data_IF_724644174182
#
_entry.id   IF_724644174182
#
_cell.length_a   1.000
_cell.length_b   1.000
_cell.length_c   1.000
_cell.angle_alpha   90.00
_cell.angle_beta   90.00
_cell.angle_gamma   90.00
#
_symmetry.space_group_name_H-M   'P 1'
#
loop_
_entity.id
_entity.type
_entity.pdbx_description
1 polymer ?
#
# COMPACT_ATOMS: atom_id res chain seq x y z
N UNK A 1 -45.71 -48.30 -16.27
CA UNK A 1 -44.59 -47.75 -15.18
C UNK A 1 -45.43 -46.68 -14.02
N UNK A 2 -44.96 -46.22 -12.88
CA UNK A 2 -45.84 -45.73 -11.86
C UNK A 2 -44.23 -44.49 -11.71
N UNK A 3 -44.80 -43.38 -11.07
CA UNK A 3 -44.37 -41.97 -11.04
C UNK A 3 -43.25 -42.14 -9.82
N UNK A 4 -42.15 -42.24 -10.04
CA UNK A 4 -41.29 -41.95 -8.70
C UNK A 4 -41.27 -40.38 -7.91
N UNK A 5 -41.58 -40.85 -6.88
CA UNK A 5 -41.58 -40.01 -5.56
C UNK A 5 -40.26 -38.96 -5.74
N UNK A 6 -40.29 -37.47 -6.22
CA UNK A 6 -39.01 -36.56 -5.85
C UNK A 6 -39.02 -36.56 -4.41
N UNK A 7 -38.30 -36.93 -3.24
CA UNK A 7 -37.97 -36.28 -2.10
C UNK A 7 -37.47 -35.38 -2.12
N UNK A 8 -37.89 -34.31 -1.24
CA UNK A 8 -37.22 -32.87 -1.15
C UNK A 8 -36.05 -33.50 -0.13
N UNK A 9 -34.84 -32.42 -0.93
CA UNK A 9 -33.21 -32.62 0.24
C UNK A 9 -33.66 -30.93 1.52
N UNK A 10 -33.88 -31.66 2.56
CA UNK A 10 -34.06 -30.67 3.84
C UNK A 10 -32.22 -30.01 3.87
N UNK A 11 -32.17 -28.96 3.67
CA UNK A 11 -31.27 -28.04 4.00
C UNK A 11 -30.65 -28.33 5.02
N UNK A 12 -29.54 -28.31 5.89
CA UNK A 12 -28.67 -28.25 6.96
C UNK A 12 -28.83 -26.88 7.81
N UNK A 13 -29.23 -26.81 9.00
CA UNK A 13 -29.28 -25.56 9.76
C UNK A 13 -28.05 -24.82 9.92
N UNK A 14 -27.86 -23.31 9.14
CA UNK A 14 -26.89 -22.18 9.29
C UNK A 14 -26.20 -22.31 10.65
N UNK A 15 -24.94 -22.12 10.71
CA UNK A 15 -24.34 -22.13 11.72
C UNK A 15 -24.67 -20.78 12.74
N UNK A 16 -25.01 -20.63 13.92
CA UNK A 16 -25.03 -19.28 14.30
C UNK A 16 -23.43 -18.70 14.15
N UNK A 17 -23.25 -17.04 14.03
CA UNK A 17 -22.30 -16.46 13.91
C UNK A 17 -21.64 -16.30 15.16
N UNK A 18 -20.81 -16.09 15.39
CA UNK A 18 -19.88 -16.37 16.88
C UNK A 18 -20.09 -14.68 17.15
N UNK A 19 -20.07 -14.61 18.57
CA UNK A 19 -20.62 -13.61 19.38
C UNK A 19 -19.75 -12.46 18.98
N UNK A 20 -20.02 -11.12 19.30
CA UNK A 20 -19.32 -9.54 19.62
C UNK A 20 -18.97 -9.84 20.93
N UNK A 21 -18.12 -9.59 21.41
CA UNK A 21 -17.69 -9.02 22.50
C UNK A 21 -17.99 -7.49 22.92
N UNK A 22 -18.92 -7.05 23.20
CA UNK A 22 -18.92 -5.42 23.59
C UNK A 22 -18.43 -5.28 25.64
N UNK A 23 -17.24 -5.24 25.48
CA UNK A 23 -16.93 -4.72 26.58
C UNK A 23 -17.34 -3.24 26.95
N UNK A 24 -18.71 -2.96 27.73
CA UNK A 24 -19.39 -1.75 28.01
C UNK A 24 -18.64 -1.35 28.95
N UNK A 25 -18.19 -0.30 29.71
CA UNK A 25 -17.43 0.28 30.66
C UNK A 25 -17.98 2.08 30.58
N UNK A 26 -19.39 1.68 31.27
CA UNK A 26 -19.86 2.87 31.86
C UNK A 26 -19.20 2.35 33.16
N UNK A 27 -19.49 3.67 34.36
CA UNK A 27 -19.70 5.17 34.66
C UNK A 27 -19.49 5.52 36.07
N UNK A 28 -19.13 6.33 35.81
CA UNK A 28 -19.36 7.54 37.25
C UNK A 28 -18.17 8.48 37.66
N UNK A 29 -18.40 9.52 37.44
CA UNK A 29 -18.19 10.37 38.45
C UNK A 29 -17.20 10.74 39.34
N UNK A 30 -16.26 12.44 39.39
CA UNK A 30 -16.50 13.59 40.14
C UNK A 30 -15.72 14.23 39.85
N UNK A 31 -16.29 15.67 39.31
CA UNK A 31 -16.48 17.04 39.75
C UNK A 31 -15.13 17.20 40.42
N UNK A 32 -15.20 18.98 39.93
CA UNK A 32 -13.60 19.59 39.83
C UNK A 32 -12.93 20.22 41.36
N UNK A 33 -11.69 19.93 41.21
CA UNK A 33 -11.03 20.81 42.14
C UNK A 33 -9.76 21.72 41.65
N UNK A 34 -10.09 22.69 41.47
CA UNK A 34 -8.64 23.49 40.75
C UNK A 34 -8.01 23.76 42.35
N UNK A 35 -6.65 22.92 42.34
CA UNK A 35 -5.59 23.39 44.05
C UNK A 35 -4.15 23.34 43.33
N UNK A 36 -3.57 24.38 43.43
CA UNK A 36 -2.02 24.43 43.44
C UNK A 36 -1.60 23.19 43.57
N UNK A 37 -0.08 22.92 43.23
CA UNK A 37 1.41 22.39 42.78
C UNK A 37 1.46 23.03 44.17
N UNK A 38 1.87 22.82 45.38
CA UNK A 38 2.80 22.94 45.90
C UNK A 38 3.75 21.35 45.94
N UNK A 39 5.03 21.66 45.58
CA UNK A 39 6.39 20.84 45.76
C UNK A 39 6.15 19.99 46.83
N UNK A 40 5.65 18.40 46.50
CA UNK A 40 6.19 17.66 47.25
C UNK A 40 7.41 16.80 47.36
N UNK A 41 8.44 17.25 48.32
CA UNK A 41 10.03 16.69 48.79
C UNK A 41 9.72 14.87 48.94
N UNK A 42 10.30 14.55 47.82
CA UNK A 42 10.17 12.80 48.56
C UNK A 42 11.43 12.47 49.55
N UNK A 43 11.53 11.74 50.41
CA UNK A 43 12.38 11.12 51.21
C UNK A 43 13.33 10.36 50.56
N UNK A 44 14.48 10.87 50.41
CA UNK A 44 15.71 9.91 49.92
C UNK A 44 15.35 8.09 50.26
N UNK A 45 15.22 7.01 49.25
CA UNK A 45 15.17 5.78 49.08
C UNK A 45 16.88 5.23 49.05
N UNK A 46 17.57 5.04 49.90
CA UNK A 46 18.62 4.47 49.85
C UNK A 46 18.71 3.04 49.07
N UNK A 47 19.40 2.80 47.95
CA UNK A 47 18.81 1.35 47.18
C UNK A 47 20.39 1.08 47.42
N UNK A 48 20.93 -0.54 48.00
CA UNK A 48 21.64 -1.01 48.13
C UNK A 48 22.19 -1.51 46.91
N UNK A 49 23.46 -1.66 46.72
CA UNK A 49 24.47 -1.53 45.85
C UNK A 49 24.53 -2.96 45.21
N UNK A 50 23.98 -2.81 43.81
CA UNK A 50 23.74 -4.26 42.58
C UNK A 50 25.27 -4.64 42.42
N UNK A 51 26.33 -4.92 42.73
CA UNK A 51 27.56 -5.19 42.15
C UNK A 51 27.22 -6.30 40.94
N UNK A 52 28.07 -5.79 40.09
CA UNK A 52 28.12 -6.22 38.22
C UNK A 52 29.50 -7.20 38.55
N UNK A 53 28.90 -8.58 38.66
CA UNK A 53 30.20 -8.86 38.06
C UNK A 53 31.30 -8.61 36.56
N UNK A 54 32.16 -8.11 36.52
CA UNK A 54 32.90 -8.51 35.11
C UNK A 54 32.86 -9.22 34.09
N UNK A 55 31.89 -9.43 33.27
CA UNK A 55 32.36 -9.99 31.77
C UNK A 55 34.14 -9.77 31.29
N UNK A 56 34.64 -10.96 31.32
CA UNK A 56 36.01 -11.41 30.86
C UNK A 56 35.57 -11.50 29.44
N UNK A 57 36.27 -10.69 28.47
CA UNK A 57 35.97 -11.34 26.75
C UNK A 57 36.62 -12.15 26.82
N UNK A 58 35.97 -13.06 26.15
CA UNK A 58 36.98 -14.32 25.51
C UNK A 58 37.23 -14.12 24.28
N UNK A 59 39.17 -14.49 24.31
CA UNK A 59 40.02 -14.11 23.37
C UNK A 59 39.42 -14.60 21.79
N UNK A 60 39.72 -14.12 20.87
CA UNK A 60 40.08 -14.88 19.58
C UNK A 60 41.01 -15.71 19.09
N UNK A 61 40.61 -16.57 18.31
CA UNK A 61 41.33 -17.76 17.91
C UNK A 61 42.14 -17.09 16.37
N UNK A 62 43.57 -17.49 16.25
CA UNK A 62 44.66 -16.96 15.08
C UNK A 62 44.24 -17.10 13.93
N UNK A 63 44.47 -16.31 13.30
CA UNK A 63 44.99 -16.25 11.78
C UNK A 63 45.14 -17.53 11.11
N UNK A 64 44.51 -18.42 10.17
CA UNK A 64 45.46 -19.46 9.71
C UNK A 64 45.97 -19.17 8.03
N UNK A 65 46.97 -18.82 7.66
CA UNK A 65 47.05 -18.55 6.19
C UNK A 65 47.71 -20.23 5.58
N UNK A 66 47.77 -20.29 4.43
CA UNK A 66 47.97 -20.44 3.19
C UNK A 66 48.06 -22.21 3.07
N UNK A 67 47.36 -22.15 1.53
CA UNK A 67 48.15 -23.22 0.69
C UNK A 67 46.47 -23.25 -0.33
N UNK A 68 47.04 -24.13 -1.77
CA UNK A 68 47.44 -23.51 -3.21
C UNK A 68 47.03 -23.83 -4.12
N UNK A 69 47.37 -23.34 -5.18
CA UNK A 69 47.22 -23.63 -6.23
C UNK A 69 46.51 -24.56 -6.92
N UNK A 70 45.69 -24.78 -7.82
CA UNK A 70 45.22 -25.42 -8.71
C UNK A 70 44.18 -24.91 -10.13
N UNK A 71 44.95 -24.51 -10.90
CA UNK A 71 44.00 -23.90 -12.35
C UNK A 71 43.98 -25.49 -13.09
N UNK A 72 42.97 -25.25 -14.24
CA UNK A 72 43.51 -25.38 -15.28
C UNK A 72 42.22 -25.02 -16.71
N UNK A 73 43.17 -24.48 -17.44
CA UNK A 73 42.29 -24.54 -18.48
C UNK A 73 40.77 -24.01 -19.10
N UNK A 74 41.83 -22.72 -20.05
CA UNK A 74 40.23 -22.03 -21.10
C UNK A 74 40.14 -22.74 -22.08
N UNK A 75 39.21 -23.04 -22.46
CA UNK A 75 38.73 -22.62 -23.93
C UNK A 75 37.09 -21.63 -24.23
N UNK A 76 38.04 -20.54 -25.35
CA UNK A 76 36.92 -20.02 -25.90
C UNK A 76 36.77 -20.55 -27.36
N UNK A 77 35.66 -20.28 -27.41
CA UNK A 77 35.05 -20.49 -28.92
C UNK A 77 35.43 -18.79 -30.10
N UNK A 78 35.94 -19.46 -31.28
CA UNK A 78 36.62 -18.40 -32.03
C UNK A 78 35.94 -17.46 -32.27
N UNK A 79 36.10 -16.06 -33.33
CA UNK A 79 35.40 -15.37 -34.00
C UNK A 79 35.11 -15.58 -34.93
N UNK A 80 33.55 -15.05 -35.73
CA UNK A 80 33.37 -14.20 -36.92
C UNK A 80 33.78 -13.29 -37.48
N UNK A 81 34.31 -13.61 -37.99
CA UNK A 81 35.30 -12.02 -38.93
C UNK A 81 34.42 -11.63 -39.92
N UNK A 82 34.28 -10.40 -39.79
CA UNK A 82 33.54 -9.02 -41.05
C UNK A 82 33.97 -9.52 -42.21
N UNK A 83 33.04 -9.40 -43.37
CA UNK A 83 33.67 -9.29 -44.76
C UNK A 83 32.34 -7.90 -45.43
N UNK A 84 33.22 -7.15 -45.97
CA UNK A 84 32.02 -5.80 -46.30
C UNK A 84 32.25 -6.17 -47.49
N UNK A 85 31.50 -5.31 -47.99
CA UNK A 85 30.77 -4.09 -49.37
C UNK A 85 30.38 -4.64 -50.28
N UNK A 86 28.80 -4.00 -51.00
CA UNK A 86 28.61 -4.13 -52.90
C UNK A 86 27.24 -3.08 -52.62
N UNK A 87 27.62 -1.87 -52.71
CA UNK A 87 26.65 -1.00 -53.35
C UNK A 87 26.69 -0.80 -54.75
N UNK A 88 26.19 -0.22 -55.46
CA UNK A 88 24.67 0.27 -55.68
C UNK A 88 23.89 -0.56 -56.16
N UNK A 89 22.45 -0.39 -57.26
CA UNK A 89 21.96 -0.19 -57.92
C UNK A 89 20.95 0.02 -58.40
N UNK A 90 20.57 2.07 -59.07
CA UNK A 90 19.50 2.42 -59.28
C UNK A 90 18.52 1.71 -60.09
N UNK A 91 17.77 1.71 -60.16
CA UNK A 91 16.38 2.33 -61.49
C UNK A 91 14.78 1.39 -60.56
N UNK A 92 13.86 1.73 -61.33
CA UNK A 92 13.41 2.38 -62.04
C UNK A 92 11.03 3.57 -61.01
N UNK A 93 11.35 4.52 -61.66
CA UNK A 93 10.14 4.43 -61.39
C UNK A 93 9.24 3.98 -62.43
N UNK A 94 7.74 3.38 -61.80
CA UNK A 94 6.05 3.01 -62.80
C UNK A 94 5.18 4.09 -62.29
N UNK A 95 4.49 4.69 -63.45
CA UNK A 95 3.54 6.05 -62.95
C UNK A 95 2.39 4.95 -62.53
N UNK A 96 1.38 6.12 -61.79
CA UNK A 96 -0.02 6.28 -62.18
C UNK A 96 -0.82 5.06 -61.16
N UNK A 97 -1.00 5.81 -60.23
CA UNK A 97 -3.20 5.94 -59.71
C UNK A 97 -3.51 5.08 -59.29
N UNK A 98 -4.41 5.05 -58.45
CA UNK A 98 -5.63 4.78 -58.03
C UNK A 98 -5.49 3.23 -56.91
N UNK A 99 -5.18 3.74 -55.46
CA UNK A 99 -6.21 3.84 -54.59
C UNK A 99 -5.91 5.13 -53.56
N UNK A 100 -6.19 5.56 -53.20
CA UNK A 100 -6.63 6.65 -51.74
C UNK A 100 -7.18 6.17 -50.93
N UNK A 101 -6.66 5.35 -49.82
CA UNK A 101 -7.18 4.29 -49.12
C UNK A 101 -7.25 5.77 -47.97
N UNK A 102 -8.67 6.06 -47.20
CA UNK A 102 -8.96 6.72 -45.86
C UNK A 102 -8.48 7.15 -45.17
N UNK A 103 -7.98 8.09 -44.94
CA UNK A 103 -7.12 8.37 -43.73
C UNK A 103 -7.23 7.31 -42.28
N UNK A 104 -6.57 6.76 -41.59
CA UNK A 104 -7.27 5.98 -40.57
C UNK A 104 -7.89 6.89 -39.73
N UNK A 105 -7.84 8.43 -39.65
CA UNK A 105 -8.59 9.47 -38.87
C UNK A 105 -9.65 9.75 -39.52
N UNK A 106 -10.27 8.91 -40.80
CA UNK A 106 -11.67 9.18 -41.21
C UNK A 106 -12.25 7.86 -40.99
N UNK A 107 -11.76 6.90 -41.45
CA UNK A 107 -12.04 5.23 -40.70
C UNK A 107 -12.95 5.44 -39.13
N UNK A 108 -12.12 6.04 -38.31
CA UNK A 108 -12.16 6.52 -37.02
C UNK A 108 -13.36 7.64 -36.41
N UNK A 109 -13.47 8.29 -37.44
CA UNK A 109 -14.90 9.36 -37.54
C UNK A 109 -16.37 8.49 -38.02
N UNK A 110 -15.80 7.27 -38.82
CA UNK A 110 -16.71 6.80 -39.49
C UNK A 110 -17.40 5.77 -38.84
N UNK A 111 -16.62 4.98 -37.39
CA UNK A 111 -17.35 4.15 -36.35
C UNK A 111 -17.28 4.84 -35.45
N UNK A 112 -17.30 6.37 -35.24
CA UNK A 112 -18.10 6.89 -33.91
C UNK A 112 -19.89 6.95 -34.20
N UNK A 113 -20.55 6.15 -32.90
CA UNK A 113 -21.76 6.24 -33.55
C UNK A 113 -22.67 7.60 -33.43
N UNK A 114 -23.92 8.15 -34.03
CA UNK A 114 -24.08 9.15 -34.17
C UNK A 114 -24.52 9.64 -33.00
N UNK A 115 -23.58 11.14 -32.25
CA UNK A 115 -24.49 11.56 -31.18
C UNK A 115 -25.62 12.03 -30.56
N UNK A 116 -26.54 11.26 -31.75
CA UNK A 116 -27.88 11.71 -31.77
C UNK A 116 -28.79 10.62 -31.00
N UNK A 117 -28.68 9.69 -30.77
CA UNK A 117 -29.00 8.42 -29.99
C UNK A 117 -28.98 8.42 -28.47
N UNK A 118 -27.91 9.36 -28.01
CA UNK A 118 -27.92 9.49 -26.26
C UNK A 118 -28.60 10.78 -25.38
N UNK A 119 -30.03 10.20 -26.17
CA UNK A 119 -31.46 11.56 -25.41
C UNK A 119 -31.77 10.44 -23.96
N UNK A 120 -30.42 10.32 -22.95
CA UNK A 120 -30.78 10.03 -22.09
C UNK A 120 -29.79 10.67 -21.10
N UNK A 121 -30.13 11.77 -21.16
CA UNK A 121 -29.21 12.51 -20.04
C UNK A 121 -28.81 11.03 -17.92
N UNK A 122 -27.89 10.65 -18.30
CA UNK A 122 -27.55 9.82 -16.76
C UNK A 122 -27.83 10.98 -16.14
N UNK A 123 -28.84 11.15 -14.74
CA UNK A 123 -28.86 12.07 -14.12
C UNK A 123 -27.66 12.23 -13.49
N UNK A 124 -26.63 13.91 -13.81
CA UNK A 124 -25.31 13.83 -13.07
C UNK A 124 -25.81 14.59 -11.76
N UNK A 125 -25.76 13.97 -11.05
CA UNK A 125 -26.34 13.88 -9.41
C UNK A 125 -25.26 15.49 -9.05
N UNK A 126 -25.87 16.82 -8.88
CA UNK A 126 -24.38 17.63 -8.26
C UNK A 126 -24.05 17.28 -7.51
N UNK A 127 -22.66 17.19 -8.38
CA UNK A 127 -21.34 16.59 -7.06
C UNK A 127 -21.14 17.39 -6.04
N UNK A 128 -21.40 16.74 -5.02
CA UNK A 128 -20.86 17.56 -3.22
C UNK A 128 -19.73 17.58 -3.30
N UNK A 129 -18.74 18.29 -3.13
CA UNK A 129 -17.11 17.81 -2.78
C UNK A 129 -17.62 17.07 -1.48
N UNK A 130 -16.47 15.95 -1.26
CA UNK A 130 -16.21 15.86 0.48
C UNK A 130 -15.99 16.70 0.98
N UNK A 131 -16.70 16.49 2.53
CA UNK A 131 -16.24 16.92 3.34
C UNK A 131 -14.97 17.08 3.97
N UNK A 132 -14.03 15.91 3.65
CA UNK A 132 -12.10 15.83 3.64
C UNK A 132 -11.64 16.69 2.77
N UNK A 133 -10.22 16.49 3.22
CA UNK A 133 -9.08 17.31 2.08
C UNK A 133 -8.84 15.82 1.42
N UNK A 134 -8.59 15.63 0.14
CA UNK A 134 -7.83 14.76 -0.49
C UNK A 134 -6.88 15.70 -1.42
N UNK A 135 -5.34 14.73 -0.95
CA UNK A 135 -4.31 15.21 -1.82
C UNK A 135 -4.20 14.71 -3.00
N UNK A 136 -3.59 15.64 -3.97
CA UNK A 136 -3.56 14.97 -5.41
C UNK A 136 -3.03 14.06 -5.53
N UNK A 137 -3.76 13.36 -6.54
CA UNK A 137 -3.50 12.04 -7.03
C UNK A 137 -3.79 10.75 -5.80
N UNK A 138 -4.71 10.99 -4.67
CA UNK A 138 -5.33 10.16 -4.26
C UNK A 138 -6.79 9.63 -4.77
N UNK A 139 -6.90 8.00 -5.35
CA UNK A 139 -7.83 7.60 -5.27
C UNK A 139 -8.52 6.65 -4.71
N UNK A 140 -9.62 6.94 -4.09
CA UNK A 140 -10.63 6.92 -3.34
C UNK A 140 -11.94 5.91 -4.24
N UNK A 141 -12.35 4.55 -4.16
CA UNK A 141 -13.63 3.87 -4.49
C UNK A 141 -14.28 4.84 -4.00
N UNK A 142 -15.77 4.09 -4.51
CA UNK A 142 -17.10 5.07 -3.66
C UNK A 142 -17.50 4.60 -2.61
N UNK A 143 -17.29 3.15 -1.94
CA UNK A 143 -17.37 2.87 -1.09
C UNK A 143 -16.49 3.24 -0.02
N UNK A 144 -15.29 3.18 -0.32
CA UNK A 144 -14.43 3.83 0.63
C UNK A 144 -14.38 5.20 1.02
N UNK A 145 -14.76 6.28 -0.34
CA UNK A 145 -14.86 7.27 0.04
C UNK A 145 -16.38 7.52 0.93
N UNK A 146 -17.73 6.94 0.84
CA UNK A 146 -18.85 7.01 2.11
C UNK A 146 -18.38 6.39 3.41
N UNK A 147 -17.64 5.65 3.60
CA UNK A 147 -17.16 5.24 5.03
C UNK A 147 -16.29 6.67 5.46
N UNK A 148 -15.36 6.78 4.66
CA UNK A 148 -14.82 8.05 5.03
C UNK A 148 -15.60 9.50 5.44
N UNK A 149 -16.35 9.69 4.82
CA UNK A 149 -17.52 10.68 4.68
C UNK A 149 -18.05 10.83 6.55
N UNK A 150 -19.11 9.46 6.49
CA UNK A 150 -19.27 9.06 7.90
C UNK A 150 -18.30 9.46 9.06
N UNK A 151 -16.92 8.98 8.99
CA UNK A 151 -16.15 8.86 10.32
C UNK A 151 -15.72 11.02 10.17
N UNK A 152 -15.52 11.36 9.19
CA UNK A 152 -14.85 12.73 8.63
C UNK A 152 -16.13 13.51 9.20
N UNK A 153 -17.50 13.36 9.40
CA UNK A 153 -18.90 14.08 9.99
C UNK A 153 -18.67 14.00 11.26
N UNK A 154 -18.14 12.41 11.94
CA UNK A 154 -17.98 12.61 13.42
C UNK A 154 -16.66 12.95 13.86
N UNK A 155 -15.59 13.14 13.17
CA UNK A 155 -14.79 14.16 13.36
C UNK A 155 -15.38 15.44 13.75
N UNK A 156 -15.23 16.12 12.61
CA UNK A 156 -16.24 17.60 12.28
C UNK A 156 -17.20 18.04 13.46
N UNK A 157 -18.09 17.11 14.13
CA UNK A 157 -18.79 17.35 15.03
C UNK A 157 -17.96 17.55 16.48
N UNK A 158 -16.91 16.93 16.94
CA UNK A 158 -16.25 17.24 17.62
C UNK A 158 -15.28 18.11 18.04
N UNK A 159 -14.47 18.34 16.52
CA UNK A 159 -13.22 19.45 16.46
C UNK A 159 -13.73 20.71 15.54
N UNK A 160 -14.34 20.53 15.05
CA UNK A 160 -14.79 21.48 13.47
C UNK A 160 -13.90 21.80 13.22
N UNK A 161 -13.22 20.48 12.78
CA UNK A 161 -11.81 20.33 11.48
C UNK A 161 -12.26 19.45 11.17
N UNK A 162 -11.72 19.14 9.46
CA UNK A 162 -11.78 18.02 8.74
C UNK A 162 -10.44 17.24 8.28
N UNK A 163 -10.82 15.96 7.67
CA UNK A 163 -9.84 14.86 7.86
C UNK A 163 -9.05 15.47 6.39
N UNK A 164 -7.84 15.28 6.78
CA UNK A 164 -6.75 14.99 5.37
C UNK A 164 -6.42 13.68 4.97
N UNK A 165 -6.78 13.27 4.29
CA UNK A 165 -6.64 12.16 3.34
C UNK A 165 -5.23 11.89 2.69
N UNK A 166 -3.90 11.48 2.79
CA UNK A 166 -3.03 11.50 2.16
C UNK A 166 -2.39 10.12 1.24
N UNK A 167 -3.28 9.32 1.24
CA UNK A 167 -3.04 8.36 0.25
C UNK A 167 -4.44 7.45 0.66
N UNK A 168 -4.72 6.78 -0.92
CA UNK A 168 -5.86 5.93 -0.68
C UNK A 168 -5.52 4.90 -1.77
N UNK A 169 -6.34 4.15 -2.98
CA UNK A 169 -5.48 2.76 -3.25
C UNK A 169 -3.92 3.42 -4.05
N UNK A 170 -3.52 2.20 -4.09
CA UNK A 170 -2.12 2.27 -4.64
C UNK A 170 -2.24 1.12 -5.97
N UNK A 171 -1.37 1.98 -6.87
CA UNK A 171 -0.76 0.77 -7.74
C UNK A 171 0.28 0.32 -7.58
N UNK A 172 1.11 -0.99 -8.52
CA UNK A 172 1.94 -1.09 -7.74
C UNK A 172 3.47 -0.19 -7.72
N UNK A 173 3.30 0.74 -8.74
CA UNK A 173 4.68 1.82 -8.39
C UNK A 173 4.51 2.91 -7.52
N UNK A 174 3.20 3.38 -7.13
CA UNK A 174 2.97 4.13 -5.87
C UNK A 174 3.55 3.27 -4.33
N UNK A 175 2.76 1.71 -4.67
CA UNK A 175 3.52 0.89 -3.56
C UNK A 175 4.96 0.70 -3.73
N UNK A 176 5.84 0.37 -4.56
CA UNK A 176 7.24 0.56 -4.28
C UNK A 176 7.71 1.30 -3.55
N UNK A 177 7.56 2.87 -4.69
CA UNK A 177 8.06 4.14 -3.56
C UNK A 177 8.06 4.22 -2.22
N UNK A 178 6.79 3.64 -2.06
CA UNK A 178 6.24 3.95 -0.51
C UNK A 178 7.28 2.84 0.21
N UNK A 179 7.47 1.65 -0.52
CA UNK A 179 8.36 0.12 0.81
C UNK A 179 9.62 1.27 0.17
N UNK A 180 10.08 1.88 -0.74
CA UNK A 180 11.41 1.81 -1.00
C UNK A 180 11.73 3.01 -0.01
N UNK A 181 11.28 3.75 0.54
CA UNK A 181 11.40 4.99 0.72
C UNK A 181 11.09 4.39 2.63
N UNK A 182 10.26 3.68 3.01
CA UNK A 182 10.23 3.48 3.95
C UNK A 182 11.72 2.18 4.58
N UNK A 183 12.29 1.64 3.51
CA UNK A 183 13.75 0.88 3.49
C UNK A 183 15.13 1.72 3.46
N UNK A 184 14.53 3.08 3.16
CA UNK A 184 15.95 4.11 2.80
C UNK A 184 15.79 4.54 4.14
N UNK A 185 14.68 4.58 5.11
CA UNK A 185 14.58 5.30 6.44
C UNK A 185 15.22 4.25 7.50
N UNK A 186 15.33 2.98 7.10
CA UNK A 186 16.23 1.53 7.92
C UNK A 186 15.19 1.26 8.27
N UNK A 187 13.74 1.27 8.06
CA UNK A 187 12.68 0.24 8.18
C UNK A 187 12.58 -1.00 8.26
N UNK A 188 12.33 -1.99 9.26
CA UNK A 188 12.01 -2.95 8.34
C UNK A 188 10.92 -3.57 8.33
N UNK A 189 10.35 -3.70 6.96
CA UNK A 189 8.97 -3.90 6.23
C UNK A 189 8.50 -5.53 6.58
N UNK A 190 9.52 -6.84 7.46
CA UNK A 190 9.30 -7.79 7.46
C UNK A 190 8.31 -7.73 9.66
N UNK A 191 8.39 -6.81 9.40
CA UNK A 191 8.07 -6.26 10.61
C UNK A 191 6.54 -5.43 10.65
N UNK A 192 6.44 -4.88 9.80
CA UNK A 192 5.44 -3.78 9.28
C UNK A 192 4.11 -4.84 8.64
N UNK A 193 4.88 -5.28 7.40
CA UNK A 193 3.82 -6.23 6.76
C UNK A 193 3.55 -7.68 7.13
N UNK A 194 2.15 -7.69 6.87
CA UNK A 194 1.27 -9.33 7.38
C UNK A 194 1.77 -10.22 6.27
N UNK A 195 1.48 -10.27 4.94
CA UNK A 195 2.52 -11.23 4.17
C UNK A 195 3.78 -11.55 4.34
N UNK A 196 4.90 -12.06 5.04
CA UNK A 196 5.93 -11.78 5.00
C UNK A 196 7.06 -12.56 3.67
N UNK A 197 6.26 -13.35 3.14
CA UNK A 197 6.53 -14.02 2.12
C UNK A 197 6.52 -13.56 0.90
N UNK A 198 5.59 -12.21 0.76
CA UNK A 198 5.04 -11.28 -0.56
C UNK A 198 6.30 -10.10 -0.25
N UNK A 199 6.72 -9.78 0.96
CA UNK A 199 7.97 -8.63 1.67
C UNK A 199 9.34 -9.39 1.12
N UNK A 200 9.49 -10.88 1.74
CA UNK A 200 10.68 -11.61 0.86
C UNK A 200 10.80 -11.37 -0.77
N UNK A 201 10.29 -11.64 -1.45
CA UNK A 201 10.39 -11.48 -2.98
C UNK A 201 10.86 -9.87 -3.08
N UNK A 202 10.08 -8.91 -2.28
CA UNK A 202 10.53 -7.73 -2.79
C UNK A 202 11.60 -6.31 -2.40
N UNK A 203 12.24 -7.58 -0.70
CA UNK A 203 13.29 -7.53 -0.13
C UNK A 203 14.35 -7.68 -0.98
N UNK A 204 14.04 -9.01 -1.75
CA UNK A 204 15.09 -9.77 -2.73
C UNK A 204 15.39 -8.68 -3.51
N UNK A 205 14.58 -8.29 -4.38
CA UNK A 205 14.52 -6.86 -5.53
C UNK A 205 15.10 -6.05 -5.58
N UNK A 206 14.65 -5.71 -4.01
CA UNK A 206 15.38 -3.88 -3.50
C UNK A 206 17.30 -4.17 -3.21
N UNK A 207 17.23 -5.27 -2.71
CA UNK A 207 19.03 -6.10 -2.66
C UNK A 207 20.32 -5.95 -3.56
N UNK A 208 18.68 -6.89 -4.91
CA UNK A 208 19.73 -6.85 -6.06
C UNK A 208 19.80 -5.96 -7.05
N UNK A 209 19.11 -4.80 -6.61
CA UNK A 209 18.86 -3.44 -7.14
C UNK A 209 19.58 -2.42 -6.37
N UNK A 210 20.41 -3.12 -5.16
CA UNK A 210 20.32 -1.72 -4.39
C UNK A 210 21.39 -0.49 -4.84
N UNK A 211 22.28 -1.17 -5.80
CA UNK A 211 23.84 -0.43 -6.10
C UNK A 211 23.27 0.47 -7.49
N UNK A 212 22.02 -0.04 -8.07
CA UNK A 212 21.56 0.96 -9.11
C UNK A 212 20.72 2.73 -8.71
N UNK A 213 20.91 3.25 -9.63
CA UNK A 213 20.01 4.34 -9.42
C UNK A 213 18.65 4.32 -8.69
N UNK A 214 18.25 5.21 -7.88
CA UNK A 214 16.76 4.91 -6.86
C UNK A 214 15.34 4.55 -7.91
N UNK A 215 15.52 5.02 -9.04
CA UNK A 215 13.85 4.74 -9.92
C UNK A 215 14.50 3.88 -10.54
N UNK A 216 15.32 3.22 -11.37
CA UNK A 216 16.17 1.38 -11.04
C UNK A 216 15.33 0.41 -9.78
N UNK A 217 15.96 0.97 -9.07
CA UNK A 217 15.72 0.09 -7.81
C UNK A 217 13.89 0.20 -7.46
N UNK A 218 12.97 1.41 -7.61
CA UNK A 218 11.92 1.28 -7.74
C UNK A 218 11.33 0.74 -8.94
N UNK A 219 11.66 0.77 -10.23
CA UNK A 219 11.20 -0.25 -11.00
C UNK A 219 11.06 -1.92 -10.49
N UNK A 220 12.09 -2.19 -10.25
CA UNK A 220 12.35 -3.57 -9.68
C UNK A 220 11.60 -3.92 -8.93
N UNK A 221 11.35 -3.00 -7.71
CA UNK A 221 10.34 -3.66 -6.66
C UNK A 221 8.98 -3.57 -7.47
N UNK A 222 8.44 -2.93 -8.31
CA UNK A 222 7.40 -2.54 -9.12
C UNK A 222 7.14 -3.75 -9.82
N UNK A 223 8.07 -4.20 -10.59
CA UNK A 223 8.20 -5.08 -11.28
C UNK A 223 7.10 -6.22 -10.48
N UNK A 224 8.05 -6.62 -9.43
CA UNK A 224 7.84 -7.89 -8.03
C UNK A 224 6.56 -7.98 -7.59
N UNK A 225 6.19 -6.27 -7.41
CA UNK A 225 4.81 -5.96 -6.89
C UNK A 225 3.64 -6.52 -7.97
N UNK A 226 3.88 -6.02 -8.83
CA UNK A 226 3.01 -5.99 -10.13
C UNK A 226 2.60 -7.57 -10.25
N UNK A 227 3.91 -8.76 -10.51
CA UNK A 227 3.67 -9.74 -10.37
C UNK A 227 2.77 -10.92 -9.47
N UNK A 228 3.08 -10.17 -8.01
CA UNK A 228 2.03 -10.54 -6.67
C UNK A 228 0.39 -10.51 -7.47
N UNK A 229 0.22 -8.84 -7.86
CA UNK A 229 -1.30 -8.61 -7.52
C UNK A 229 -1.70 -9.11 -9.03
N UNK A 230 -0.99 -9.84 -9.81
CA UNK A 230 -1.23 -10.41 -11.31
C UNK A 230 -1.59 -12.07 -10.42
N UNK A 231 -0.93 -12.48 -9.64
CA UNK A 231 -1.17 -14.30 -9.00
C UNK A 231 -2.14 -13.76 -8.19
N UNK A 232 -2.43 -12.76 -7.51
CA UNK A 232 -3.66 -12.25 -6.73
C UNK A 232 -3.16 -12.46 -5.16
N UNK A 233 -1.76 -12.25 -5.01
CA UNK A 233 -1.06 -12.00 -4.17
C UNK A 233 -0.84 -10.33 -3.67
N UNK A 234 -1.34 -10.32 -2.35
CA UNK A 234 -1.26 -8.61 -1.94
C UNK A 234 -0.17 -8.29 -0.88
N UNK A 235 0.83 -7.55 -1.22
CA UNK A 235 1.32 -7.33 0.19
C UNK A 235 0.54 -6.03 1.15
N UNK A 236 0.16 -5.57 0.42
CA UNK A 236 -0.70 -4.30 1.38
C UNK A 236 -2.42 -4.45 0.89
N UNK A 237 -2.91 -3.72 2.04
CA UNK A 237 -4.13 -3.49 1.71
C UNK A 237 -5.29 -2.37 0.56
N UNK A 238 -3.86 -1.22 0.79
CA UNK A 238 -3.78 -0.05 -0.12
C UNK A 238 -4.02 -1.01 -1.30
N UNK A 239 -3.19 -2.11 -1.91
CA UNK A 239 -3.51 -2.63 -3.71
C UNK A 239 -4.66 -3.68 -3.69
N UNK A 240 -5.48 -3.41 -2.91
CA UNK A 240 -6.77 -4.17 -2.77
C UNK A 240 -8.03 -3.54 -2.73
N UNK A 241 -7.58 -1.73 -2.92
CA UNK A 241 -8.62 -0.90 -2.43
C UNK A 241 -9.27 -0.57 -1.24
N UNK A 242 -8.97 -1.37 -0.39
CA UNK A 242 -9.86 -1.41 0.75
C UNK A 242 -8.49 -0.59 2.36
N UNK A 243 -7.81 0.57 1.54
CA UNK A 243 -6.82 1.14 2.40
C UNK A 243 -6.80 2.63 2.07
N UNK A 244 -6.36 3.53 3.14
CA UNK A 244 -6.19 5.01 3.04
C UNK A 244 -5.44 5.25 4.45
N UNK A 245 -4.96 6.31 4.35
CA UNK A 245 -3.93 6.90 5.18
C UNK A 245 -4.61 8.72 5.38
N UNK A 246 -4.71 8.72 6.92
CA UNK A 246 -5.50 10.25 6.67
C UNK A 246 -3.91 10.60 8.06
N UNK A 247 -3.51 11.94 7.51
CA UNK A 247 -2.94 12.85 8.28
C UNK A 247 -2.82 12.72 9.67
N UNK A 248 -1.76 12.52 10.75
CA UNK A 248 -1.91 12.59 11.88
C UNK A 248 -0.95 13.94 12.49
N UNK A 249 0.26 13.84 11.63
CA UNK A 249 1.43 14.88 12.04
C UNK A 249 0.44 15.87 12.56
N UNK A 250 -0.21 16.91 12.28
CA UNK A 250 -1.04 18.08 12.35
C UNK A 250 -1.93 18.38 13.83
N UNK A 251 -2.47 16.88 13.88
CA UNK A 251 -3.59 17.13 14.84
C UNK A 251 -2.98 16.70 16.39
N UNK A 252 -3.82 17.48 17.19
CA UNK A 252 -3.75 17.82 18.80
C UNK A 252 -3.86 16.50 19.19
N UNK A 253 -3.81 16.21 20.27
CA UNK A 253 -4.41 14.77 21.44
C UNK A 253 -5.73 15.23 21.64
N UNK A 254 -6.31 15.94 21.50
CA UNK A 254 -8.17 16.23 21.32
C UNK A 254 -8.44 15.33 19.67
N UNK A 255 -7.78 16.13 18.62
CA UNK A 255 -8.48 15.66 17.10
C UNK A 255 -8.01 14.27 17.50
N UNK A 256 -6.27 13.67 17.64
CA UNK A 256 -6.50 12.26 17.70
C UNK A 256 -7.62 11.36 18.44
N UNK A 257 -7.62 11.54 19.24
CA UNK A 257 -8.87 10.92 20.05
C UNK A 257 -10.00 11.23 19.33
N UNK A 258 -10.66 12.85 18.94
CA UNK A 258 -12.12 12.54 18.11
C UNK A 258 -11.86 12.01 17.21
N UNK A 259 -10.52 11.33 16.30
CA UNK A 259 -10.28 10.56 14.96
C UNK A 259 -11.08 9.32 14.99
N UNK A 260 -10.13 8.81 16.19
CA UNK A 260 -10.40 7.20 16.69
C UNK A 260 -12.01 7.30 17.38
N UNK A 261 -12.55 7.72 18.02
CA UNK A 261 -13.81 7.61 18.04
C UNK A 261 -14.40 7.49 17.11
N UNK A 262 -14.41 8.52 16.19
CA UNK A 262 -15.52 8.40 15.21
C UNK A 262 -14.95 7.29 13.96
N UNK A 263 -14.07 6.78 13.76
CA UNK A 263 -13.53 5.83 13.29
C UNK A 263 -14.11 4.72 13.98
N UNK A 264 -14.17 4.18 15.36
CA UNK A 264 -15.05 3.19 16.33
C UNK A 264 -16.47 3.47 16.03
N UNK A 265 -17.25 4.17 15.54
CA UNK A 265 -18.44 4.87 15.60
C UNK A 265 -18.79 4.22 14.22
N UNK A 266 -18.09 4.80 13.01
CA UNK A 266 -18.46 4.10 11.51
C UNK A 266 -18.20 2.48 11.16
N UNK A 267 -17.50 1.98 12.49
CA UNK A 267 -17.87 0.52 12.37
C UNK A 267 -16.78 -0.52 10.83
N UNK A 268 -16.50 -1.34 11.17
CA UNK A 268 -15.92 -1.82 10.07
C UNK A 268 -14.54 -1.44 9.27
N UNK A 269 -13.80 -0.43 10.59
CA UNK A 269 -12.61 -0.12 10.31
C UNK A 269 -11.72 -0.24 10.83
N UNK A 270 -10.22 -1.09 10.62
CA UNK A 270 -9.82 -1.17 11.37
C UNK A 270 -8.53 -0.10 11.20
N UNK A 271 -8.09 0.94 12.58
CA UNK A 271 -7.33 2.02 12.69
C UNK A 271 -5.90 1.61 12.92
N UNK A 272 -4.63 1.50 12.54
CA UNK A 272 -3.33 1.99 12.86
C UNK A 272 -2.71 2.94 13.01
N UNK A 273 -1.93 3.05 14.20
CA UNK A 273 -1.13 4.73 14.64
C UNK A 273 0.48 4.35 13.24
N UNK A 274 0.86 4.53 12.59
CA UNK A 274 1.84 4.32 12.08
C UNK A 274 2.90 6.11 12.25
N UNK A 275 3.93 5.64 12.67
CA UNK A 275 5.14 6.87 13.33
C UNK A 275 6.09 6.95 12.29
N UNK A 276 6.02 6.31 11.13
CA UNK A 276 7.50 6.92 10.28
C UNK A 276 6.52 6.93 8.48
N UNK A 277 6.21 7.66 7.97
CA UNK A 277 6.46 8.89 8.29
C UNK A 277 4.00 9.20 9.24
N UNK A 278 4.05 9.91 9.98
CA UNK A 278 3.00 10.04 11.14
C UNK A 278 2.16 10.19 10.10
N UNK A 279 1.38 9.12 10.20
CA UNK A 279 -0.46 8.71 9.79
C UNK A 279 -0.93 7.80 10.45
N UNK A 280 -2.45 7.81 10.56
CA UNK A 280 -3.28 6.98 10.91
C UNK A 280 -3.55 5.95 9.43
N UNK A 281 -2.70 4.59 9.34
CA UNK A 281 -3.64 3.79 8.27
C UNK A 281 -4.45 3.10 8.39
N UNK A 282 -5.97 3.45 7.62
CA UNK A 282 -7.22 2.48 8.04
C UNK A 282 -7.40 1.32 6.74
N UNK A 283 -7.84 0.20 7.44
CA UNK A 283 -7.99 -1.21 6.53
C UNK A 283 -9.99 -0.66 6.88
N UNK A 284 -10.53 -0.85 5.18
CA UNK A 284 -11.98 -0.53 5.43
C UNK A 284 -12.32 -1.74 4.62
N UNK A 285 -13.49 -3.17 4.93
CA UNK A 285 -13.82 -4.06 4.55
C UNK A 285 -15.21 -4.16 3.89
#
# INVERSE_FOLDING_TARGET
MPPTRRRAAKNPPSKPARRVRALAAALLCAAGCTEKLESVDLPGVDLPGIGMPGAEAPAAPPSASARAQGAPRAAAPPSASARAQGAPRARAAPPSDCDELPSEEEERRAQLPPLTALGKAVPVEPWTPPPYEVLPGVTLPPKIAAKLEQIDRGYARRTREHLVITSGTRDANRQARAMFTKLRLGEDLLKLYRNKAAVQEIKKAYQNASRKPPEQVVAAMEAVIQDQIDRGIYVSAHLRKGAVDVRSRTMSAKEKRAFLESAAEAGDVDVLEETTPPHYHLQID
#
